data_IF_538694932444
#
_entry.id   IF_538694932444
#
_cell.length_a   1.000
_cell.length_b   1.000
_cell.length_c   1.000
_cell.angle_alpha   90.00
_cell.angle_beta   90.00
_cell.angle_gamma   90.00
#
_symmetry.space_group_name_H-M   'P 1'
#
loop_
_entity.id
_entity.type
_entity.pdbx_description
1 polymer ?
#
# COMPACT_ATOMS: atom_id res chain seq x y z
N UNK A 1 15.39 -22.27 -0.54
CA UNK A 1 14.20 -23.08 -0.30
C UNK A 1 13.03 -22.59 -0.86
N UNK A 2 12.69 -24.19 -1.19
CA UNK A 2 11.05 -24.08 -1.45
C UNK A 2 10.05 -23.73 -0.53
N UNK A 3 9.46 -22.83 -0.15
CA UNK A 3 8.55 -21.80 0.83
C UNK A 3 7.27 -23.02 0.50
N UNK A 4 6.65 -24.03 1.18
CA UNK A 4 5.53 -24.91 1.26
C UNK A 4 4.43 -23.98 0.83
N UNK A 5 4.00 -24.19 -0.74
CA UNK A 5 2.86 -22.91 -1.46
C UNK A 5 1.79 -22.82 -0.89
N UNK A 6 0.97 -23.94 -0.12
CA UNK A 6 -0.22 -24.19 0.22
C UNK A 6 -0.40 -23.71 1.37
N UNK A 7 0.89 -23.21 2.20
CA UNK A 7 1.10 -22.61 3.53
C UNK A 7 0.54 -21.19 3.19
N UNK A 8 1.83 -20.83 2.83
CA UNK A 8 2.47 -19.28 2.45
C UNK A 8 0.73 -18.88 1.88
N UNK A 9 0.21 -19.15 0.77
CA UNK A 9 -1.26 -18.94 0.12
C UNK A 9 -1.63 -18.77 0.61
N UNK A 10 -2.08 -19.52 1.99
CA UNK A 10 -3.35 -19.60 3.06
C UNK A 10 -3.02 -18.29 4.01
N UNK A 11 -2.24 -17.94 4.21
CA UNK A 11 -1.63 -16.87 4.94
C UNK A 11 -1.54 -15.51 4.27
N UNK A 12 -0.98 -15.53 3.51
CA UNK A 12 -1.20 -14.04 2.26
C UNK A 12 -2.75 -13.89 2.02
N UNK A 13 -3.58 -14.80 1.65
CA UNK A 13 -4.96 -14.96 1.44
C UNK A 13 -5.31 -13.76 2.71
N UNK A 14 -5.12 -14.79 3.97
CA UNK A 14 -5.58 -14.29 5.35
C UNK A 14 -5.32 -12.68 5.27
N UNK A 15 -4.27 -12.30 5.09
CA UNK A 15 -3.13 -11.12 5.27
C UNK A 15 -4.22 -9.99 4.45
N UNK A 16 -4.77 -10.58 3.47
CA UNK A 16 -5.30 -9.49 2.45
C UNK A 16 -6.82 -9.53 2.88
N UNK A 17 -7.81 -10.79 3.18
CA UNK A 17 -9.13 -10.62 3.89
C UNK A 17 -9.46 -10.42 5.15
N UNK A 18 -8.56 -10.54 5.96
CA UNK A 18 -9.08 -10.08 7.71
C UNK A 18 -9.03 -8.61 7.33
N UNK A 19 -8.58 -7.71 6.88
CA UNK A 19 -8.70 -6.05 7.17
C UNK A 19 -10.10 -5.90 6.70
N UNK A 20 -10.43 -7.21 5.07
CA UNK A 20 -12.26 -6.50 4.17
C UNK A 20 -13.10 -7.01 5.56
N UNK A 21 -13.03 -8.20 6.33
CA UNK A 21 -13.73 -8.74 6.82
C UNK A 21 -14.46 -7.86 8.25
N UNK A 22 -13.35 -6.52 8.32
CA UNK A 22 -13.94 -5.80 9.53
C UNK A 22 -15.33 -4.77 8.70
N UNK A 23 -15.11 -4.53 7.39
CA UNK A 23 -16.46 -3.85 6.77
C UNK A 23 -17.81 -4.93 7.28
N UNK A 24 -17.78 -6.62 7.52
CA UNK A 24 -18.90 -6.93 7.27
C UNK A 24 -19.62 -6.80 8.59
N UNK A 25 -18.93 -6.07 9.80
CA UNK A 25 -19.22 -5.51 10.71
C UNK A 25 -19.65 -4.13 11.24
N UNK A 26 -19.29 -3.52 9.95
CA UNK A 26 -19.34 -2.05 9.94
C UNK A 26 -20.72 -1.72 9.81
N UNK A 27 -22.08 -1.23 10.25
CA UNK A 27 -22.99 -0.67 10.15
C UNK A 27 -22.68 1.00 9.46
N UNK A 28 -23.09 0.76 8.19
CA UNK A 28 -22.53 1.99 7.35
C UNK A 28 -23.85 3.13 7.84
N UNK A 29 -23.05 4.32 8.04
CA UNK A 29 -23.41 5.43 8.65
C UNK A 29 -24.78 6.16 6.95
N UNK A 30 -25.72 5.91 7.01
CA UNK A 30 -26.26 7.37 5.92
C UNK A 30 -26.19 8.15 5.78
N UNK A 31 -25.08 8.67 5.31
CA UNK A 31 -24.71 10.60 4.58
C UNK A 31 -25.77 10.85 3.95
N UNK A 32 -26.45 11.52 4.04
CA UNK A 32 -27.44 12.82 3.72
C UNK A 32 -26.71 13.98 2.78
N UNK A 33 -26.20 13.96 1.46
CA UNK A 33 -25.64 14.92 0.98
C UNK A 33 -25.26 14.59 -0.96
N UNK A 34 -26.00 14.76 -1.32
CA UNK A 34 -26.03 16.63 -2.24
C UNK A 34 -24.65 16.26 -3.56
N UNK A 35 -25.12 16.19 -4.60
CA UNK A 35 -24.10 16.84 -5.74
C UNK A 35 -22.41 15.54 -6.00
N UNK A 36 -23.18 14.44 -6.27
CA UNK A 36 -22.15 13.60 -6.86
C UNK A 36 -23.41 13.24 -8.56
N UNK A 37 -21.97 13.47 -9.76
CA UNK A 37 -22.60 13.51 -11.24
C UNK A 37 -23.35 11.67 -10.87
N UNK A 38 -24.35 11.45 -11.61
CA UNK A 38 -24.87 10.01 -11.85
C UNK A 38 -24.37 9.12 -12.14
N UNK A 39 -23.44 8.40 -11.44
CA UNK A 39 -22.90 7.33 -11.98
C UNK A 39 -24.28 6.57 -12.04
N UNK A 40 -24.04 5.51 -13.25
CA UNK A 40 -25.20 4.45 -13.50
C UNK A 40 -24.29 3.28 -13.27
N UNK A 41 -25.31 2.26 -12.92
CA UNK A 41 -24.93 0.97 -12.66
C UNK A 41 -24.25 0.36 -13.64
N UNK A 42 -24.07 0.55 -15.08
CA UNK A 42 -23.35 0.61 -16.63
C UNK A 42 -21.83 1.26 -15.93
N UNK A 43 -21.91 2.25 -16.23
CA UNK A 43 -21.33 2.49 -15.47
C UNK A 43 -19.88 2.51 -14.62
N UNK A 44 -20.60 2.43 -13.65
CA UNK A 44 -19.50 1.13 -12.30
C UNK A 44 -19.55 0.21 -12.75
N UNK A 45 -20.15 -0.45 -13.25
CA UNK A 45 -19.72 -2.00 -13.48
C UNK A 45 -18.26 -2.18 -14.35
N UNK A 46 -18.20 -1.00 -15.57
CA UNK A 46 -17.15 -1.10 -16.78
C UNK A 46 -16.03 -0.42 -15.87
N UNK A 47 -15.87 0.47 -14.76
CA UNK A 47 -15.12 1.17 -14.37
C UNK A 47 -14.40 0.24 -12.83
N UNK A 48 -14.91 -0.92 -12.57
CA UNK A 48 -14.70 -1.84 -11.42
C UNK A 48 -14.33 -3.19 -11.85
N UNK A 49 -14.80 -3.21 -12.95
CA UNK A 49 -14.90 -4.91 -13.74
C UNK A 49 -13.59 -4.49 -14.75
N UNK A 50 -12.95 -3.60 -14.92
CA UNK A 50 -11.65 -3.19 -15.68
C UNK A 50 -10.98 -3.76 -15.15
N UNK A 51 -10.57 -3.34 -13.73
CA UNK A 51 -9.10 -3.17 -12.76
C UNK A 51 -9.31 -4.86 -12.46
N UNK A 52 -8.40 -5.98 -12.44
CA UNK A 52 -8.80 -7.31 -11.78
C UNK A 52 -8.47 -7.77 -10.69
N UNK A 53 -8.19 -6.38 -9.82
CA UNK A 53 -8.21 -6.61 -8.49
C UNK A 53 -9.54 -6.21 -8.14
N UNK A 54 -10.12 -5.51 -8.52
CA UNK A 54 -11.54 -5.18 -8.02
C UNK A 54 -12.28 -6.02 -8.41
N UNK A 55 -12.50 -6.52 -9.25
CA UNK A 55 -13.41 -8.09 -10.14
C UNK A 55 -13.11 -9.23 -9.52
N UNK A 56 -11.35 -9.18 -8.74
CA UNK A 56 -11.42 -10.63 -8.12
C UNK A 56 -12.27 -10.47 -6.42
N UNK A 57 -12.31 -9.10 -6.07
CA UNK A 57 -12.92 -8.93 -4.84
C UNK A 57 -14.39 -9.10 -5.09
N UNK A 58 -15.31 -9.11 -6.14
CA UNK A 58 -16.40 -9.11 -6.07
C UNK A 58 -17.09 -7.57 -5.79
N UNK A 59 -16.12 -6.59 -6.69
CA UNK A 59 -16.82 -5.04 -5.83
C UNK A 59 -17.37 -4.74 -7.28
N UNK A 60 -17.66 -5.20 -8.42
CA UNK A 60 -18.31 -5.04 -9.81
C UNK A 60 -19.71 -5.21 -9.68
N UNK A 61 -20.10 -5.86 -8.39
CA UNK A 61 -21.38 -6.19 -8.02
C UNK A 61 -22.63 -5.05 -7.99
N UNK A 62 -24.29 -5.18 -8.27
CA UNK A 62 -25.10 -4.34 -7.90
C UNK A 62 -25.16 -4.10 -6.46
N UNK A 63 -24.75 -5.14 -5.76
CA UNK A 63 -24.70 -4.84 -4.19
C UNK A 63 -23.80 -3.63 -3.75
N UNK A 64 -22.46 -3.93 -4.62
CA UNK A 64 -21.50 -2.75 -4.30
C UNK A 64 -21.96 -1.26 -4.65
N UNK A 65 -23.03 -1.35 -6.07
CA UNK A 65 -23.58 -0.42 -6.53
C UNK A 65 -24.25 0.73 -5.33
N UNK A 66 -25.58 -0.56 -4.92
CA UNK A 66 -26.02 0.17 -4.05
C UNK A 66 -25.78 0.83 -2.65
N UNK A 67 -25.20 -0.52 -2.32
CA UNK A 67 -23.91 0.59 -1.14
C UNK A 67 -23.38 1.82 -1.48
N UNK A 68 -22.43 2.04 -2.63
CA UNK A 68 -21.96 3.63 -2.92
C UNK A 68 -23.08 4.21 -3.34
N UNK A 69 -23.90 4.55 -3.73
CA UNK A 69 -25.48 5.12 -3.46
C UNK A 69 -25.97 5.34 -2.14
N UNK A 70 -25.96 4.31 -1.61
CA UNK A 70 -26.58 4.59 -0.48
C UNK A 70 -25.49 5.25 1.13
N UNK A 71 -23.93 6.13 0.54
CA UNK A 71 -23.35 6.89 1.40
C UNK A 71 -22.19 5.86 2.26
N UNK A 72 -21.70 6.40 1.90
CA UNK A 72 -19.75 5.96 3.07
C UNK A 72 -19.61 4.48 3.31
N UNK A 73 -19.89 4.11 2.56
CA UNK A 73 -19.83 2.31 2.68
C UNK A 73 -18.28 2.24 1.93
N UNK A 74 -18.19 2.54 0.96
CA UNK A 74 -17.64 2.38 0.04
C UNK A 74 -15.67 2.74 0.21
N UNK A 75 -16.13 3.62 1.00
CA UNK A 75 -14.90 4.15 1.48
C UNK A 75 -14.28 3.88 2.03
N UNK A 76 -15.20 2.76 2.84
CA UNK A 76 -14.19 2.16 4.17
C UNK A 76 -13.63 0.61 3.84
N UNK A 77 -14.58 0.46 2.67
CA UNK A 77 -14.08 -1.07 1.88
C UNK A 77 -12.59 -0.71 0.94
N UNK A 78 -12.37 0.62 0.58
CA UNK A 78 -11.00 0.77 -0.05
C UNK A 78 -10.22 0.72 0.79
N UNK A 79 -10.21 1.42 1.62
CA UNK A 79 -9.19 1.70 2.91
C UNK A 79 -8.48 0.48 2.96
N UNK A 80 -10.00 -0.86 3.75
CA UNK A 80 -9.32 -2.19 3.92
C UNK A 80 -8.95 -2.69 2.67
N UNK A 81 -9.08 -2.90 1.76
CA UNK A 81 -8.18 -3.40 0.78
C UNK A 81 -7.26 -2.53 0.45
N UNK A 82 -6.34 -1.88 0.86
CA UNK A 82 -5.38 -0.81 0.88
C UNK A 82 -4.62 -1.61 1.69
N UNK A 83 -5.14 -1.69 3.01
CA UNK A 83 -4.20 -2.40 4.63
C UNK A 83 -3.89 -3.68 4.45
N UNK A 84 -5.01 -4.30 3.68
CA UNK A 84 -4.59 -5.79 2.83
C UNK A 84 -3.47 -6.41 2.11
N UNK A 85 -3.52 -5.34 1.26
CA UNK A 85 -2.38 -5.50 -0.16
C UNK A 85 -1.24 -4.64 0.87
N UNK A 86 -1.28 -3.88 1.90
CA UNK A 86 0.29 -3.47 2.62
C UNK A 86 0.20 -4.45 3.05
N UNK A 87 -0.21 -5.22 4.12
CA UNK A 87 0.16 -6.04 4.89
C UNK A 87 0.68 -7.51 4.01
N UNK A 88 -0.08 -7.62 2.66
CA UNK A 88 0.28 -9.05 2.20
C UNK A 88 1.79 -8.17 1.67
N UNK A 89 1.94 -7.37 0.64
CA UNK A 89 3.52 -6.74 0.33
C UNK A 89 4.16 -7.25 1.38
N UNK A 90 4.26 -6.67 2.78
CA UNK A 90 4.81 -7.13 3.60
C UNK A 90 5.09 -8.48 4.10
N UNK A 91 4.30 -9.15 4.33
CA UNK A 91 4.44 -11.08 4.55
C UNK A 91 5.25 -11.21 3.02
N UNK A 92 5.14 -11.47 2.04
CA UNK A 92 5.54 -10.96 0.69
C UNK A 92 7.11 -10.89 1.05
N UNK A 93 7.45 -9.65 1.38
CA UNK A 93 8.90 -9.44 1.53
C UNK A 93 9.37 -9.97 2.58
N UNK A 94 8.81 -10.32 3.96
CA UNK A 94 9.33 -10.71 5.10
C UNK A 94 9.78 -12.11 4.77
N UNK A 95 8.97 -12.56 3.86
CA UNK A 95 9.08 -14.41 3.57
C UNK A 95 10.16 -15.21 2.44
N UNK A 96 9.78 -13.72 2.00
CA UNK A 96 11.12 -13.96 0.46
C UNK A 96 12.41 -13.11 0.53
N UNK A 97 12.79 -12.81 1.90
CA UNK A 97 14.06 -11.76 1.91
C UNK A 97 14.36 -12.86 3.26
N UNK A 98 13.76 -13.01 4.71
CA UNK A 98 13.88 -13.66 5.78
C UNK A 98 13.63 -12.44 6.41
N UNK A 99 12.78 -11.36 6.41
CA UNK A 99 13.70 -9.54 7.22
C UNK A 99 12.02 -10.17 8.46
N UNK A 100 11.84 -10.09 9.78
CA UNK A 100 11.07 -9.80 10.45
C UNK A 100 10.33 -8.60 10.63
N UNK A 101 9.24 -8.09 11.22
CA UNK A 101 8.65 -7.14 11.25
C UNK A 101 8.77 -6.04 11.62
N UNK A 102 10.27 -5.68 12.04
CA UNK A 102 10.56 -4.53 12.76
C UNK A 102 11.60 -4.36 11.24
N UNK A 103 11.84 -4.72 10.82
CA UNK A 103 13.10 -4.32 9.08
C UNK A 103 12.47 -4.25 8.15
N UNK A 104 11.28 -4.51 8.15
CA UNK A 104 10.23 -4.38 6.86
C UNK A 104 9.26 -3.15 6.93
N UNK A 105 9.47 -2.40 8.41
CA UNK A 105 8.74 -1.01 8.67
C UNK A 105 9.52 -0.04 8.68
N UNK A 106 8.98 1.09 7.95
CA UNK A 106 9.87 2.20 8.25
C UNK A 106 8.83 3.61 8.37
N UNK A 107 9.52 4.45 9.03
CA UNK A 107 8.91 5.67 9.17
C UNK A 107 9.84 6.70 10.22
N UNK A 108 9.64 7.76 10.16
CA UNK A 108 10.25 9.08 10.45
C UNK A 108 9.37 10.28 11.13
N UNK A 109 10.05 10.76 12.14
CA UNK A 109 9.02 11.71 12.95
C UNK A 109 9.61 13.25 11.98
N UNK A 110 8.34 13.89 11.57
CA UNK A 110 8.17 14.98 11.02
C UNK A 110 7.46 16.37 12.09
N UNK A 111 8.17 17.78 11.29
CA UNK A 111 7.06 18.45 12.09
C UNK A 111 6.05 18.84 10.84
N UNK A 112 4.64 19.06 11.37
CA UNK A 112 3.59 19.54 10.08
C UNK A 112 4.03 21.39 10.31
N UNK A 113 3.24 21.44 9.15
CA UNK A 113 3.12 22.98 9.13
C UNK A 113 2.60 23.66 9.82
N UNK A 114 2.02 23.26 10.87
CA UNK A 114 0.94 23.55 11.81
C UNK A 114 1.78 23.93 13.60
N UNK A 115 3.33 23.27 13.29
CA UNK A 115 4.38 22.86 14.38
C UNK A 115 4.03 21.59 14.98
N UNK A 116 3.47 21.32 15.08
CA UNK A 116 2.62 19.60 15.56
C UNK A 116 3.60 18.55 14.67
N UNK A 117 4.02 17.67 15.89
CA UNK A 117 4.86 16.61 15.31
C UNK A 117 4.00 15.42 14.86
N UNK A 118 4.50 14.63 13.90
CA UNK A 118 3.42 13.75 12.83
C UNK A 118 4.81 12.78 12.66
N UNK A 119 4.39 11.28 12.89
CA UNK A 119 5.12 10.33 12.90
C UNK A 119 4.45 9.83 11.12
N UNK A 120 5.37 9.65 10.35
CA UNK A 120 5.41 9.24 8.66
C UNK A 120 6.00 7.60 8.70
N UNK A 121 4.99 6.85 8.12
CA UNK A 121 5.50 5.59 8.27
C UNK A 121 5.10 5.37 6.46
N UNK A 122 6.32 4.57 5.60
CA UNK A 122 5.97 3.93 4.52
C UNK A 122 5.50 2.12 5.07
N UNK A 123 4.72 1.50 3.94
CA UNK A 123 4.13 0.49 4.09
C UNK A 123 5.09 -0.86 4.08
N UNK A 124 6.40 -0.49 3.40
CA UNK A 124 7.55 -1.58 3.43
C UNK A 124 8.68 -0.99 3.39
N UNK A 125 9.78 -1.68 3.35
CA UNK A 125 11.12 -1.13 3.86
C UNK A 125 11.86 -2.77 3.49
N UNK A 126 13.18 -2.74 2.20
CA UNK A 126 14.30 -3.53 2.50
C UNK A 126 15.07 -2.79 2.58
N UNK A 127 16.09 -3.44 3.38
CA UNK A 127 17.78 -2.67 3.47
C UNK A 127 18.47 -3.79 3.53
N UNK A 128 19.93 -3.09 2.24
CA UNK A 128 20.41 -3.63 2.35
C UNK A 128 20.84 -4.92 3.98
N UNK A 129 21.27 -3.85 4.86
CA UNK A 129 21.95 -4.14 5.86
C UNK A 129 20.93 -5.17 6.54
N UNK A 130 19.98 -5.45 6.55
CA UNK A 130 19.21 -6.96 7.12
C UNK A 130 19.09 -7.68 6.15
N UNK A 131 19.56 -7.70 5.18
CA UNK A 131 19.82 -9.01 4.08
C UNK A 131 21.09 -9.69 4.74
N UNK A 132 20.93 -11.05 4.91
CA UNK A 132 21.92 -11.85 5.66
C UNK A 132 22.14 -12.93 3.93
N UNK A 133 21.13 -13.21 3.51
CA UNK A 133 21.65 -14.19 2.35
C UNK A 133 22.13 -12.93 1.25
N UNK A 134 23.64 -13.73 0.97
CA UNK A 134 24.27 -13.02 0.08
C UNK A 134 23.59 -12.59 -1.18
N UNK A 135 22.76 -13.96 -1.91
CA UNK A 135 22.26 -13.93 -2.84
C UNK A 135 21.14 -12.92 -3.19
N UNK A 136 19.82 -12.94 -1.99
CA UNK A 136 19.04 -11.66 -1.82
C UNK A 136 20.43 -10.17 -1.96
N UNK A 137 20.80 -9.59 -1.23
CA UNK A 137 21.76 -8.62 -1.15
C UNK A 137 22.41 -8.42 -2.52
N UNK A 138 22.87 -9.29 -3.73
CA UNK A 138 23.18 -9.08 -4.61
C UNK A 138 21.59 -8.77 -5.88
N UNK A 139 20.82 -9.38 -5.58
CA UNK A 139 19.76 -9.01 -6.52
C UNK A 139 19.23 -7.77 -5.83
N UNK A 140 19.08 -7.19 -4.81
CA UNK A 140 18.47 -6.12 -4.48
C UNK A 140 19.48 -4.86 -5.13
N UNK A 141 20.86 -5.20 -4.98
CA UNK A 141 21.94 -4.40 -5.35
C UNK A 141 21.61 -4.12 -6.96
N UNK A 142 21.60 -5.43 -7.80
CA UNK A 142 21.47 -5.63 -9.05
C UNK A 142 20.34 -4.94 -9.52
N UNK A 143 18.55 -4.59 -8.77
CA UNK A 143 18.07 -3.99 -9.24
C UNK A 143 18.05 -2.28 -8.89
N UNK A 144 18.50 -1.93 -7.41
CA UNK A 144 18.96 -0.58 -7.26
C UNK A 144 19.82 0.37 -8.23
N UNK A 145 20.47 -0.07 -8.62
CA UNK A 145 21.43 0.03 -9.69
C UNK A 145 20.54 -0.04 -11.23
N UNK A 146 19.84 -0.46 -11.20
CA UNK A 146 19.18 -0.40 -13.12
C UNK A 146 18.04 0.65 -12.60
N UNK A 147 17.18 0.53 -11.32
CA UNK A 147 16.15 1.56 -11.15
C UNK A 147 16.74 2.33 -10.69
N UNK A 148 17.66 3.18 -10.11
CA UNK A 148 18.90 4.05 -9.75
C UNK A 148 19.03 4.66 -11.53
N UNK A 149 19.42 3.63 -12.60
CA UNK A 149 20.14 4.63 -14.13
C UNK A 149 18.75 4.68 -14.75
N UNK A 150 17.53 4.07 -14.47
CA UNK A 150 16.35 4.53 -14.82
C UNK A 150 15.26 5.57 -14.75
N UNK A 151 15.78 6.01 -13.71
CA UNK A 151 15.20 7.30 -13.23
C UNK A 151 16.65 8.44 -13.19
N UNK A 152 17.64 8.02 -13.53
CA UNK A 152 18.70 9.20 -13.28
C UNK A 152 18.91 9.67 -12.18
N UNK A 153 19.02 8.97 -11.38
CA UNK A 153 19.53 9.76 -9.78
C UNK A 153 20.99 8.51 -9.64
N UNK A 154 21.70 9.22 -9.42
CA UNK A 154 23.51 8.93 -8.96
C UNK A 154 24.04 9.09 -7.53
N UNK A 155 23.02 8.93 -6.72
CA UNK A 155 23.18 8.53 -5.36
C UNK A 155 23.67 7.01 -4.76
N UNK A 156 24.33 6.59 -4.40
CA UNK A 156 24.64 5.71 -3.53
C UNK A 156 23.19 5.23 -2.49
N UNK A 157 22.58 4.09 -3.16
CA UNK A 157 21.42 3.61 -2.66
C UNK A 157 21.26 2.24 -1.90
N UNK A 158 21.29 2.19 -0.41
CA UNK A 158 21.54 1.01 0.07
C UNK A 158 19.92 0.28 0.37
N UNK A 159 19.16 0.61 -0.01
CA UNK A 159 17.85 0.00 0.02
C UNK A 159 16.29 0.78 -0.95
N UNK A 160 15.29 -0.15 -0.41
CA UNK A 160 14.39 0.63 -0.72
C UNK A 160 13.03 1.04 -0.02
N UNK A 161 12.08 1.72 -0.18
CA UNK A 161 10.72 1.67 0.62
C UNK A 161 9.86 1.66 -0.50
N UNK A 162 8.48 1.14 -0.16
CA UNK A 162 7.30 1.13 -1.12
C UNK A 162 6.10 1.72 -0.44
N UNK A 163 5.38 1.97 -1.16
CA UNK A 163 4.31 2.52 -0.91
C UNK A 163 2.98 2.07 -1.58
N UNK A 164 2.07 1.16 -1.17
CA UNK A 164 0.84 -0.03 -1.63
C UNK A 164 -0.04 1.36 -1.71
N UNK A 165 -0.54 1.48 -3.05
CA UNK A 165 -1.42 2.71 -3.58
C UNK A 165 -2.89 2.23 -4.20
N UNK A 166 -2.65 0.38 -4.02
CA UNK A 166 -4.01 0.17 -4.20
C UNK A 166 -4.94 0.57 -3.90
N UNK A 167 -6.55 0.38 -3.42
CA UNK A 167 -7.50 0.59 -2.69
C UNK A 167 -8.12 1.79 -2.38
N UNK A 168 -7.31 2.94 -3.23
CA UNK A 168 -7.69 4.37 -2.86
C UNK A 168 -8.41 4.98 -4.06
N UNK A 169 -9.31 5.74 -4.13
CA UNK A 169 -10.17 6.29 -5.24
C UNK A 169 -8.81 6.67 -6.37
N UNK A 170 -9.33 6.05 -7.48
CA UNK A 170 -8.43 6.99 -8.52
C UNK A 170 -8.17 8.29 -8.91
N UNK A 171 -7.64 9.07 -9.01
CA UNK A 171 -7.42 10.50 -9.54
C UNK A 171 -7.88 11.35 -7.83
N UNK A 172 -6.63 11.34 -6.89
CA UNK A 172 -6.86 12.46 -5.60
C UNK A 172 -5.32 13.09 -6.12
N UNK A 173 -5.31 14.11 -6.50
CA UNK A 173 -4.21 15.72 -7.09
C UNK A 173 -3.23 15.75 -5.52
N UNK A 174 -4.21 15.27 -4.57
CA UNK A 174 -3.57 15.47 -3.30
C UNK A 174 -2.20 14.21 -2.83
N UNK A 175 -2.65 13.29 -3.30
CA UNK A 175 -1.80 12.50 -3.19
C UNK A 175 -0.19 12.37 -4.13
N UNK A 176 -0.55 13.23 -5.04
CA UNK A 176 0.59 13.21 -5.87
C UNK A 176 1.94 14.54 -5.22
N UNK A 177 0.94 15.42 -4.48
CA UNK A 177 1.59 15.83 -3.67
C UNK A 177 1.82 15.68 -2.48
N UNK A 178 1.62 14.57 -2.26
CA UNK A 178 2.53 13.60 -0.82
C UNK A 178 3.07 12.63 -1.50
N UNK A 179 3.20 12.11 -2.84
CA UNK A 179 4.42 11.69 -3.38
C UNK A 179 5.66 11.92 -3.18
N UNK A 180 5.54 13.89 -4.21
CA UNK A 180 6.76 14.47 -3.94
C UNK A 180 7.42 15.23 -2.40
N UNK A 181 6.07 14.92 -1.67
CA UNK A 181 6.49 15.40 -0.40
C UNK A 181 7.46 13.91 0.23
N UNK A 182 7.30 12.86 0.09
CA UNK A 182 7.92 11.55 0.90
C UNK A 182 9.09 11.38 -0.01
N UNK A 183 9.01 11.34 -1.48
CA UNK A 183 10.28 11.30 -2.05
C UNK A 183 11.33 12.21 -1.73
N UNK A 184 11.06 13.72 -1.74
CA UNK A 184 12.33 14.68 -1.21
C UNK A 184 12.52 14.75 0.33
N UNK A 185 11.46 13.82 1.01
CA UNK A 185 11.94 14.01 2.31
C UNK A 185 12.78 12.53 2.25
N UNK A 186 13.09 11.44 1.87
CA UNK A 186 13.93 10.30 1.38
C UNK A 186 15.53 10.98 1.29
N UNK A 187 15.30 11.77 0.12
CA UNK A 187 16.44 12.61 -0.17
C UNK A 187 17.60 13.32 0.59
N UNK A 188 16.37 14.10 1.55
CA UNK A 188 16.87 14.85 2.69
C UNK A 188 17.58 14.09 4.21
N UNK A 189 16.90 13.58 4.21
CA UNK A 189 17.18 12.56 5.69
C UNK A 189 18.11 11.53 5.84
N UNK A 190 18.99 11.20 5.25
CA UNK A 190 19.79 10.14 5.10
C UNK A 190 20.07 9.68 6.48
N UNK A 191 20.09 8.34 6.65
CA UNK A 191 19.65 7.91 8.19
C UNK A 191 20.15 8.92 9.31
N UNK A 192 19.12 8.62 10.09
CA UNK A 192 19.73 8.94 11.61
C UNK A 192 20.27 7.68 11.86
N UNK A 193 21.52 8.16 12.20
CA UNK A 193 22.30 7.14 13.25
C UNK A 193 21.86 7.41 14.73
N UNK A 194 21.56 6.55 15.14
CA UNK A 194 21.33 6.81 16.71
C UNK A 194 22.14 5.48 17.73
N UNK A 195 22.57 6.69 18.55
CA UNK A 195 23.43 6.51 19.31
C UNK A 195 22.63 5.22 20.47
#
# INVERSE_FOLDING_TARGET
>A
MMVNANGADARYRELLLEPIRVCANYKPAFGGGRNDEEVTLDTFRQLFSSDPLYSWLGLDSPLMYAAHKAAGGMTSIYRQIGIGCERLVRGVIQDTLGLDEEEVRWGYDSVRSDGRAQRLTLDARIDADHLVDEDAALRLSSWLTRSSQYVNQHRDTTGAVFEVRQGYKSADAKRQNADLRFGLGFVDKGYPEFD
#
